data_IF_719150698025
#
_entry.id   IF_719150698025
#
_cell.length_a   1.000
_cell.length_b   1.000
_cell.length_c   1.000
_cell.angle_alpha   90.00
_cell.angle_beta   90.00
_cell.angle_gamma   90.00
#
_symmetry.space_group_name_H-M   'P 1'
#
loop_
_entity.id
_entity.type
_entity.pdbx_description
1 polymer ?
#
# COMPACT_ATOMS: atom_id res chain seq x y z
N UNK A 1 -11.31 -1.81 -7.95
CA UNK A 1 -11.62 -0.97 -7.26
C UNK A 1 -10.11 -0.44 -6.93
N UNK A 2 -10.25 0.99 -6.23
CA UNK A 2 -8.71 1.16 -6.04
C UNK A 2 -8.08 0.58 -4.53
N UNK A 3 -8.91 -0.19 -3.59
CA UNK A 3 -8.62 -0.71 -2.93
C UNK A 3 -8.28 -0.37 -1.37
N UNK A 4 -9.01 1.09 -1.06
CA UNK A 4 -9.16 1.95 -0.55
C UNK A 4 -9.84 1.89 0.95
N UNK A 5 -10.86 1.04 0.24
CA UNK A 5 -12.39 0.94 0.90
C UNK A 5 -12.77 -0.82 1.00
N UNK A 6 -13.33 -1.38 2.06
CA UNK A 6 -14.11 -2.27 1.78
C UNK A 6 -15.48 -2.12 2.29
N UNK A 7 -16.38 -3.12 1.09
CA UNK A 7 -17.96 -2.98 1.52
C UNK A 7 -18.07 -4.48 1.98
N UNK A 8 -18.96 -4.47 2.62
CA UNK A 8 -19.96 -5.40 3.74
C UNK A 8 -21.41 -4.74 4.02
N UNK A 9 -22.38 -6.00 3.79
CA UNK A 9 -23.76 -6.19 3.41
C UNK A 9 -23.88 -4.53 3.16
N UNK A 10 -23.64 -3.56 1.75
CA UNK A 10 -23.73 -2.79 1.68
C UNK A 10 -23.17 -1.21 2.44
N UNK A 11 -22.35 -1.97 3.20
CA UNK A 11 -21.72 -1.01 4.14
C UNK A 11 -20.78 -0.75 3.86
N UNK A 12 -20.36 0.19 3.51
CA UNK A 12 -18.63 1.03 2.86
C UNK A 12 -17.94 1.71 4.42
N UNK A 13 -16.51 1.37 4.20
CA UNK A 13 -15.44 0.99 5.47
C UNK A 13 -14.13 1.65 5.11
N UNK A 14 -13.65 2.70 5.26
CA UNK A 14 -12.19 2.65 5.48
C UNK A 14 -11.56 1.28 5.73
N UNK A 15 -10.23 1.24 4.67
CA UNK A 15 -9.56 0.04 4.69
C UNK A 15 -8.76 -0.13 5.62
N UNK A 16 -8.02 1.32 6.16
CA UNK A 16 -6.69 1.24 6.85
C UNK A 16 -7.06 2.68 8.25
N UNK A 17 -8.43 2.11 8.53
CA UNK A 17 -8.66 2.77 9.93
C UNK A 17 -7.40 2.53 11.02
N UNK A 18 -7.51 3.52 11.86
CA UNK A 18 -6.50 2.48 12.99
C UNK A 18 -4.63 2.47 12.47
N UNK A 19 -4.83 3.29 11.63
CA UNK A 19 -3.00 2.82 10.78
C UNK A 19 -2.36 3.97 10.53
N UNK A 20 -0.95 3.71 10.89
CA UNK A 20 -0.29 4.73 9.94
C UNK A 20 0.14 4.16 8.27
N UNK A 21 0.29 5.39 7.85
CA UNK A 21 -0.37 4.74 6.53
C UNK A 21 1.58 4.59 5.64
N UNK A 22 1.78 4.15 4.66
CA UNK A 22 2.89 4.21 4.09
C UNK A 22 2.85 4.14 2.83
N UNK A 23 2.64 5.14 1.83
CA UNK A 23 2.46 5.31 0.43
C UNK A 23 3.48 4.25 -0.11
N UNK A 24 2.82 3.25 -0.93
CA UNK A 24 3.38 2.08 -2.27
C UNK A 24 3.32 2.68 -3.48
N UNK A 25 4.58 3.06 -4.01
CA UNK A 25 4.72 3.85 -5.11
C UNK A 25 5.27 3.06 -6.33
N UNK A 26 5.28 2.96 -7.50
CA UNK A 26 5.91 2.33 -9.08
C UNK A 26 7.40 2.95 -8.64
N UNK A 27 7.79 2.52 -9.96
CA UNK A 27 9.53 2.69 -9.84
C UNK A 27 9.37 4.41 -10.83
N UNK A 28 8.85 4.82 -11.25
CA UNK A 28 8.00 6.21 -11.46
C UNK A 28 7.64 7.14 -10.02
N UNK A 29 7.45 6.73 -9.14
CA UNK A 29 7.10 7.54 -8.11
C UNK A 29 5.68 7.65 -7.57
N UNK A 30 5.08 7.04 -8.69
CA UNK A 30 3.65 7.16 -8.67
C UNK A 30 2.25 6.44 -7.50
N UNK A 31 1.93 6.78 -6.84
CA UNK A 31 1.05 6.03 -5.33
C UNK A 31 0.28 4.66 -6.40
N UNK A 32 0.58 3.70 -5.87
CA UNK A 32 0.11 2.69 -6.30
C UNK A 32 -1.00 1.97 -5.09
N UNK A 33 -0.80 2.19 -4.43
CA UNK A 33 -1.49 1.41 -3.29
C UNK A 33 -0.48 2.16 -1.55
N UNK A 34 -1.05 1.54 -0.82
CA UNK A 34 -0.68 2.00 0.35
C UNK A 34 -0.31 0.53 1.82
N UNK A 35 0.56 0.68 2.35
CA UNK A 35 0.94 -0.43 3.51
C UNK A 35 0.27 0.72 4.80
N UNK A 36 -0.22 0.02 5.86
CA UNK A 36 -0.55 0.19 7.12
C UNK A 36 -0.32 -0.48 7.96
N UNK A 37 0.48 0.21 9.28
CA UNK A 37 1.07 -0.55 10.61
C UNK A 37 -0.08 0.13 11.33
N UNK A 38 -0.47 -0.74 12.52
CA UNK A 38 -1.72 -0.25 13.26
C UNK A 38 -0.96 0.13 14.47
N UNK A 39 -2.01 1.25 15.10
CA UNK A 39 -1.53 1.99 16.14
C UNK A 39 -1.84 1.34 17.35
N UNK A 40 -3.17 0.48 18.34
CA UNK A 40 -3.33 -0.53 18.78
C UNK A 40 -3.16 -1.55 18.54
N UNK A 41 -4.33 -2.54 19.01
CA UNK A 41 -4.72 -3.91 18.73
C UNK A 41 -5.19 -4.40 17.33
N UNK A 42 -5.10 -3.49 16.15
CA UNK A 42 -5.99 -3.76 15.24
C UNK A 42 -4.95 -4.79 14.41
N UNK A 43 -5.62 -6.02 14.01
CA UNK A 43 -4.89 -6.98 13.55
C UNK A 43 -5.03 -6.58 11.83
N UNK A 44 -4.38 -7.16 10.75
CA UNK A 44 -2.70 -7.89 10.88
C UNK A 44 -2.02 -6.10 11.25
N UNK A 45 -1.00 -6.81 12.05
CA UNK A 45 0.10 -5.74 12.64
C UNK A 45 0.49 -4.66 11.05
N UNK A 46 0.51 -5.27 10.09
CA UNK A 46 0.71 -4.70 8.65
C UNK A 46 -0.28 -5.21 7.98
N UNK A 47 -0.94 -3.92 7.51
CA UNK A 47 -1.61 -4.75 6.00
C UNK A 47 -1.56 -3.74 4.86
N UNK A 48 -1.18 -4.65 3.62
CA UNK A 48 -1.12 -3.93 2.53
C UNK A 48 -2.60 -3.54 1.64
N UNK A 49 -2.98 -2.36 1.16
CA UNK A 49 -3.66 -2.47 -0.15
C UNK A 49 -3.81 -3.89 -0.80
N UNK A 50 -5.47 -4.50 -0.84
CA UNK A 50 -5.16 -6.01 -2.06
C UNK A 50 -5.12 -5.43 -3.57
N UNK A 51 -4.66 -6.57 -4.14
CA UNK A 51 -4.32 -7.01 -5.33
C UNK A 51 -5.30 -6.18 -6.08
N UNK A 52 -4.69 -5.33 -7.09
CA UNK A 52 -5.97 -4.44 -7.83
C UNK A 52 -5.39 -4.08 -9.19
N UNK A 53 -6.08 -3.77 -10.09
CA UNK A 53 -5.07 -3.51 -11.92
C UNK A 53 -4.24 -2.04 -11.87
N UNK A 54 -4.24 -1.43 -10.05
CA UNK A 54 -2.64 -0.72 -10.30
C UNK A 54 -1.86 -1.19 -9.35
N UNK A 55 -2.17 -2.42 -8.25
CA UNK A 55 -1.72 -2.46 -7.47
C UNK A 55 -1.41 -4.24 -7.36
N UNK A 56 0.03 -4.29 -7.92
CA UNK A 56 0.24 -5.75 -7.81
C UNK A 56 1.84 -6.28 -6.85
N UNK A 57 1.56 -6.83 -5.82
CA UNK A 57 2.38 -7.08 -4.65
C UNK A 57 3.53 -7.48 -4.93
N UNK A 58 3.39 -8.90 -5.69
CA UNK A 58 4.35 -9.36 -6.35
C UNK A 58 5.42 -8.48 -7.40
N UNK A 59 4.91 -7.35 -8.08
CA UNK A 59 5.65 -6.77 -9.15
C UNK A 59 6.34 -5.44 -8.60
N UNK A 60 5.64 -5.24 -7.00
CA UNK A 60 6.43 -3.78 -6.10
C UNK A 60 6.94 -3.95 -5.50
N UNK A 61 8.45 -3.24 -5.65
CA UNK A 61 9.77 -3.20 -4.55
C UNK A 61 9.47 -2.08 -3.77
N UNK A 62 9.23 -2.00 -2.39
CA UNK A 62 9.01 -0.85 -1.61
C UNK A 62 9.99 0.21 -1.88
N UNK A 63 10.16 1.54 -2.01
CA UNK A 63 10.92 2.58 -2.13
C UNK A 63 11.93 2.47 -3.31
N UNK A 64 11.76 1.60 -4.12
CA UNK A 64 12.38 1.35 -6.12
C UNK A 64 12.57 2.87 -6.31
N UNK A 65 11.57 3.39 -6.16
CA UNK A 65 11.86 4.50 -7.04
C UNK A 65 12.63 5.81 -6.47
N UNK A 66 12.67 5.79 -4.87
CA UNK A 66 13.93 6.37 -4.16
C UNK A 66 15.54 5.66 -4.21
N UNK A 67 15.63 4.72 -4.22
CA UNK A 67 16.87 3.75 -4.84
C UNK A 67 17.69 3.62 -5.82
N UNK A 68 16.36 3.78 -7.25
CA UNK A 68 16.70 3.81 -8.82
C UNK A 68 18.33 4.52 -8.86
N UNK A 69 18.48 6.29 -8.41
CA UNK A 69 19.68 6.85 -8.68
C UNK A 69 20.80 6.42 -7.99
N UNK A 70 20.58 5.93 -7.11
CA UNK A 70 21.64 5.39 -6.04
C UNK A 70 22.35 4.15 -6.63
N UNK A 71 21.18 3.04 -6.87
CA UNK A 71 21.73 1.67 -7.26
C UNK A 71 22.55 2.10 -8.50
N UNK A 72 22.16 2.50 -9.56
CA UNK A 72 22.45 2.48 -11.05
C UNK A 72 24.00 3.39 -11.03
N UNK A 73 24.64 3.94 -9.82
CA UNK A 73 25.96 4.07 -9.38
C UNK A 73 27.32 2.97 -8.81
N UNK A 74 26.44 2.57 -9.08
CA UNK A 74 27.24 0.83 -8.76
C UNK A 74 27.72 0.31 -9.71
#
# INVERSE_FOLDING_TARGET
>A
ESGLFTERYGIIQERFRGRIIFPICDARGRCLGFGGRALGEEQPKYLNSPESPVFNKRQNLYGLHLAIPAVRQV
#
